data_IF_769009839644
#
_entry.id   IF_769009839644
#
_cell.length_a   1.000
_cell.length_b   1.000
_cell.length_c   1.000
_cell.angle_alpha   90.00
_cell.angle_beta   90.00
_cell.angle_gamma   90.00
#
_symmetry.space_group_name_H-M   'P 1'
#
loop_
_entity.id
_entity.type
_entity.pdbx_description
1 polymer ?
#
# COMPACT_ATOMS: atom_id res chain seq x y z
N UNK A 1 28.96 -21.43 -0.04
CA UNK A 1 28.10 -19.93 -0.18
C UNK A 1 26.88 -20.78 0.64
N UNK A 2 26.87 -20.52 2.05
CA UNK A 2 25.64 -21.34 3.27
C UNK A 2 24.54 -20.37 3.45
N UNK A 3 24.58 -19.23 2.82
CA UNK A 3 23.90 -17.74 2.96
C UNK A 3 22.18 -17.19 2.24
N UNK A 4 21.55 -18.43 1.47
CA UNK A 4 20.77 -18.78 0.30
C UNK A 4 19.19 -19.00 1.09
N UNK A 5 19.16 -20.14 2.14
CA UNK A 5 18.00 -20.76 2.34
C UNK A 5 17.52 -19.96 3.32
N UNK A 6 17.63 -19.70 4.73
CA UNK A 6 17.26 -18.68 5.26
C UNK A 6 16.53 -17.25 5.12
N UNK A 7 17.50 -17.05 4.42
CA UNK A 7 17.44 -15.32 3.50
C UNK A 7 16.03 -15.03 2.36
N UNK A 8 16.46 -16.18 2.02
CA UNK A 8 15.06 -16.28 0.91
C UNK A 8 13.43 -17.18 1.55
N UNK A 9 13.59 -17.89 2.29
CA UNK A 9 12.35 -18.25 3.26
C UNK A 9 11.76 -16.77 3.98
N UNK A 10 13.05 -15.94 4.58
CA UNK A 10 12.83 -14.84 5.23
C UNK A 10 12.50 -13.35 4.22
N UNK A 11 12.77 -13.55 2.67
CA UNK A 11 11.86 -12.73 1.98
C UNK A 11 10.99 -13.42 1.42
N UNK A 12 10.65 -14.69 1.42
CA UNK A 12 9.80 -14.87 0.89
C UNK A 12 8.35 -14.88 1.86
N UNK A 13 8.62 -14.85 3.20
CA UNK A 13 7.96 -14.40 4.32
C UNK A 13 7.36 -12.81 4.43
N UNK A 14 8.41 -11.93 3.72
CA UNK A 14 8.40 -10.75 3.76
C UNK A 14 7.58 -10.01 2.53
N UNK A 15 7.57 -11.01 1.56
CA UNK A 15 6.83 -10.72 -0.03
C UNK A 15 5.46 -10.98 -0.14
N UNK A 16 4.35 -11.62 1.51
CA UNK A 16 3.66 -11.80 1.78
C UNK A 16 2.45 -10.13 1.46
N UNK A 17 1.72 -10.20 0.70
CA UNK A 17 1.16 -8.82 -0.30
C UNK A 17 -0.13 -8.33 1.01
N UNK A 18 -0.01 -7.55 1.42
CA UNK A 18 -1.14 -7.26 2.27
C UNK A 18 -2.04 -6.25 1.41
N UNK A 19 -3.24 -5.98 1.53
CA UNK A 19 -4.15 -5.17 0.56
C UNK A 19 -4.48 -4.24 1.48
N UNK A 20 -4.29 -2.89 1.29
CA UNK A 20 -4.42 -1.47 1.84
C UNK A 20 -5.47 -0.68 1.15
N UNK A 21 -5.65 -0.16 2.36
CA UNK A 21 -6.86 0.91 1.60
C UNK A 21 -6.56 2.50 1.95
N UNK A 22 -6.15 3.14 1.01
CA UNK A 22 -5.50 4.67 0.59
C UNK A 22 -6.69 5.18 0.72
N UNK A 23 -6.66 6.71 1.49
CA UNK A 23 -7.77 7.58 1.49
C UNK A 23 -7.43 9.25 1.29
N UNK A 24 -8.08 9.69 0.70
CA UNK A 24 -7.15 11.22 -0.29
C UNK A 24 -7.47 11.68 0.78
N UNK A 25 -6.51 12.86 0.91
CA UNK A 25 -6.18 13.98 1.92
C UNK A 25 -7.02 14.79 1.28
N UNK A 26 -7.54 15.17 0.82
CA UNK A 26 -8.77 16.34 -0.19
C UNK A 26 -9.90 16.07 0.53
N UNK A 27 -9.80 15.21 1.86
CA UNK A 27 -11.13 14.89 2.51
C UNK A 27 -12.33 14.88 1.73
N UNK A 28 -12.21 14.49 0.30
CA UNK A 28 -13.41 13.79 -0.44
C UNK A 28 -14.04 12.13 -0.22
N UNK A 29 -13.68 12.00 0.96
CA UNK A 29 -13.82 10.39 1.21
C UNK A 29 -13.92 9.38 -0.04
N UNK A 30 -13.19 9.89 -1.20
CA UNK A 30 -12.27 8.82 -2.07
C UNK A 30 -11.60 7.66 -1.82
N UNK A 31 -11.15 6.73 -1.65
CA UNK A 31 -10.28 5.81 -1.48
C UNK A 31 -10.47 4.80 -2.51
N UNK A 32 -9.35 3.84 -1.94
CA UNK A 32 -9.05 3.12 -2.92
C UNK A 32 -8.00 1.69 -2.58
N UNK A 33 -8.29 0.93 -3.27
CA UNK A 33 -7.50 -0.58 -2.83
C UNK A 33 -6.36 -0.29 -3.72
N UNK A 34 -5.21 -0.82 -2.78
CA UNK A 34 -3.64 -1.12 -3.01
C UNK A 34 -2.80 -2.14 -2.69
N UNK A 35 -2.25 -3.13 -3.38
CA UNK A 35 -1.56 -4.16 -2.82
C UNK A 35 0.02 -3.42 -2.46
N UNK A 36 0.49 -4.07 -0.94
CA UNK A 36 2.24 -3.50 -0.56
C UNK A 36 2.54 -4.49 -0.03
N UNK A 37 4.17 -4.62 -0.14
CA UNK A 37 4.34 -5.68 0.95
C UNK A 37 4.47 -5.38 2.92
N UNK A 38 4.29 -6.81 3.23
CA UNK A 38 3.82 -6.22 4.89
C UNK A 38 4.97 -5.43 5.61
N UNK A 39 6.19 -5.82 4.99
CA UNK A 39 7.55 -5.69 5.65
C UNK A 39 7.94 -3.90 5.42
N UNK A 40 7.32 -3.64 4.47
CA UNK A 40 7.55 -2.23 4.10
C UNK A 40 7.22 -1.54 4.99
N UNK A 41 7.35 0.24 4.82
CA UNK A 41 6.93 1.27 5.70
C UNK A 41 4.92 1.45 4.87
N UNK A 42 4.51 2.06 5.31
CA UNK A 42 3.12 2.65 5.34
C UNK A 42 3.24 3.71 3.74
N UNK A 43 2.82 3.28 2.88
CA UNK A 43 2.44 4.05 1.59
C UNK A 43 1.83 5.39 1.71
N UNK A 44 2.52 5.81 0.78
CA UNK A 44 2.25 7.21 0.04
C UNK A 44 2.55 7.48 -1.46
N UNK A 45 1.09 7.17 -1.79
CA UNK A 45 0.78 7.74 -3.34
C UNK A 45 0.62 9.02 -3.73
N UNK A 46 0.74 9.78 -5.07
CA UNK A 46 -0.20 10.56 -5.36
C UNK A 46 -0.51 10.50 -6.73
N UNK A 47 -1.91 10.54 -6.64
CA UNK A 47 -3.03 9.73 -7.25
C UNK A 47 -4.33 10.80 -7.79
N UNK A 48 -4.84 10.56 -8.45
CA UNK A 48 -5.55 11.72 -9.27
C UNK A 48 -7.10 11.55 -8.69
N UNK A 49 -7.71 12.50 -7.70
CA UNK A 49 -8.96 12.06 -7.33
C UNK A 49 -9.92 12.87 -7.88
N UNK A 50 -11.09 11.76 -7.95
CA UNK A 50 -11.80 12.29 -9.53
C UNK A 50 -12.90 13.37 -9.01
N UNK A 51 -13.00 13.11 -7.46
CA UNK A 51 -14.00 14.19 -6.63
C UNK A 51 -13.20 15.06 -6.67
N UNK A 52 -12.17 15.56 -6.79
CA UNK A 52 -11.72 17.38 -6.84
C UNK A 52 -11.89 17.86 -8.03
N UNK A 53 -12.31 17.70 -8.90
CA UNK A 53 -13.10 18.44 -10.53
C UNK A 53 -11.86 19.29 -10.94
N UNK A 54 -10.60 18.90 -10.54
CA UNK A 54 -9.46 19.68 -11.23
C UNK A 54 -8.57 18.53 -11.39
N UNK A 55 -7.86 18.26 -12.46
CA UNK A 55 -6.55 17.52 -12.89
C UNK A 55 -5.48 17.37 -11.82
N UNK A 56 -5.76 18.10 -10.40
CA UNK A 56 -4.50 17.36 -9.82
C UNK A 56 -4.27 16.23 -8.79
N UNK A 57 -3.01 16.20 -8.92
CA UNK A 57 -3.14 14.95 -8.17
C UNK A 57 -3.17 15.12 -6.64
N UNK A 58 -3.02 14.28 -6.12
CA UNK A 58 -3.64 14.34 -3.88
C UNK A 58 -2.85 13.55 -3.15
N UNK A 59 -2.44 13.44 -2.42
CA UNK A 59 -1.48 12.73 -1.69
C UNK A 59 -2.20 11.38 -1.33
N UNK A 60 -2.42 10.09 -1.09
CA UNK A 60 -3.34 9.16 -0.56
C UNK A 60 -2.46 8.95 0.50
N UNK A 61 -2.88 8.57 1.37
CA UNK A 61 -2.30 8.01 3.10
C UNK A 61 -3.09 6.85 3.30
N UNK A 62 -2.10 5.59 3.07
CA UNK A 62 -2.38 4.35 4.03
C UNK A 62 -3.12 4.70 5.08
N UNK A 63 -4.65 3.75 5.57
CA UNK A 63 -5.12 3.65 7.16
C UNK A 63 -4.74 2.49 7.78
N UNK A 64 -5.68 1.53 7.06
CA UNK A 64 -5.58 0.09 7.73
C UNK A 64 -5.30 -0.75 6.53
N UNK A 65 -4.65 -2.19 7.18
CA UNK A 65 -4.79 -3.28 6.19
C UNK A 65 -6.64 -3.69 6.08
N UNK A 66 -7.06 -4.45 4.91
CA UNK A 66 -8.09 -4.61 4.98
C UNK A 66 -8.18 -6.15 5.06
N UNK A 67 -7.69 -7.01 4.33
CA UNK A 67 -7.06 -8.20 4.80
C UNK A 67 -5.47 -8.50 4.51
N UNK A 68 -5.41 -9.42 5.30
CA UNK A 68 -3.88 -10.25 4.73
C UNK A 68 -3.98 -11.51 4.14
N UNK A 69 -4.02 -11.11 2.82
CA UNK A 69 -4.09 -12.32 2.06
C UNK A 69 -2.74 -13.10 2.12
N UNK A 70 -2.85 -14.51 2.28
CA UNK A 70 -1.58 -15.32 2.64
C UNK A 70 -1.14 -15.83 1.45
#
# INVERSE_FOLDING_TARGET
MFLSAVTISKIAKAKETILVKMVSQAGTGFSFNTKRSRLWEKLTLLHYDPVVGIGARILFLQINPLHNEI
#
